data_IF_648770172561
#
_entry.id   IF_648770172561
#
_cell.length_a   1.000
_cell.length_b   1.000
_cell.length_c   1.000
_cell.angle_alpha   90.00
_cell.angle_beta   90.00
_cell.angle_gamma   90.00
#
_symmetry.space_group_name_H-M   'P 1'
#
loop_
_entity.id
_entity.type
_entity.pdbx_description
1 polymer ?
#
# COMPACT_ATOMS: atom_id res chain seq x y z
N UNK A 1 -28.58 6.02 -23.26
CA UNK A 1 -27.26 6.21 -22.02
C UNK A 1 -27.55 6.24 -20.80
N UNK A 2 -27.50 5.09 -20.32
CA UNK A 2 -27.59 4.87 -18.89
C UNK A 2 -26.69 3.33 -18.61
N UNK A 3 -25.65 2.87 -19.45
CA UNK A 3 -24.90 2.09 -18.62
C UNK A 3 -23.57 2.65 -18.25
N UNK A 4 -23.12 4.30 -18.72
CA UNK A 4 -21.93 4.54 -18.83
C UNK A 4 -21.79 5.12 -17.54
N UNK A 5 -22.87 5.94 -16.54
CA UNK A 5 -23.08 6.33 -15.21
C UNK A 5 -22.47 4.72 -13.80
N UNK A 6 -23.44 4.32 -14.60
CA UNK A 6 -22.98 2.67 -13.66
C UNK A 6 -21.67 2.39 -13.57
N UNK A 7 -21.23 2.23 -15.02
CA UNK A 7 -19.74 1.70 -15.12
C UNK A 7 -18.66 3.00 -14.49
N UNK A 8 -19.19 3.74 -14.33
CA UNK A 8 -18.16 5.06 -13.98
C UNK A 8 -18.06 5.22 -12.79
N UNK A 9 -19.08 5.15 -11.94
CA UNK A 9 -19.38 4.71 -10.35
C UNK A 9 -18.86 3.44 -9.71
N UNK A 10 -18.96 2.16 -10.90
CA UNK A 10 -18.11 1.30 -10.28
C UNK A 10 -16.91 1.27 -10.69
N UNK A 11 -16.11 1.53 -11.55
CA UNK A 11 -14.81 2.27 -11.33
C UNK A 11 -14.09 2.79 -10.26
N UNK A 12 -14.90 4.06 -9.46
CA UNK A 12 -14.47 4.79 -9.01
C UNK A 12 -14.64 4.14 -7.73
N UNK A 13 -15.80 3.18 -7.31
CA UNK A 13 -15.67 2.37 -5.83
C UNK A 13 -14.55 1.36 -5.94
N UNK A 14 -14.56 0.93 -6.91
CA UNK A 14 -12.98 -0.48 -7.06
C UNK A 14 -11.73 0.07 -7.05
N UNK A 15 -11.66 1.52 -7.28
CA UNK A 15 -10.03 2.49 -7.15
C UNK A 15 -9.85 1.99 -5.76
N UNK A 16 -11.21 2.87 -5.02
CA UNK A 16 -11.09 3.49 -3.82
C UNK A 16 -10.77 2.45 -3.08
N UNK A 17 -11.14 1.15 -2.92
CA UNK A 17 -10.83 -0.07 -2.72
C UNK A 17 -9.55 -0.58 -2.54
N UNK A 18 -8.65 -0.67 -4.29
CA UNK A 18 -7.53 -0.82 -4.69
C UNK A 18 -6.62 -0.14 -3.78
N UNK A 19 -7.00 1.37 -3.35
CA UNK A 19 -6.17 2.00 -2.99
C UNK A 19 -6.06 1.92 -1.29
N UNK A 20 -7.42 1.62 -0.70
CA UNK A 20 -7.00 1.49 0.71
C UNK A 20 -6.52 0.15 1.50
N UNK A 21 -6.52 -1.08 0.15
CA UNK A 21 -6.09 -1.81 0.59
C UNK A 21 -4.31 -1.76 0.37
N UNK A 22 -4.15 -1.17 -0.67
CA UNK A 22 -2.46 -0.66 -1.12
C UNK A 22 -2.50 0.29 0.51
N UNK A 23 -3.26 1.16 0.93
CA UNK A 23 -2.27 1.92 2.00
C UNK A 23 -2.67 1.13 2.94
N UNK A 24 -3.03 0.27 3.47
CA UNK A 24 -3.07 -0.88 4.49
C UNK A 24 -1.74 -1.51 4.77
N UNK A 25 -1.50 -2.16 3.69
CA UNK A 25 -0.33 -2.71 3.20
C UNK A 25 1.23 -1.69 3.70
N UNK A 26 1.20 -0.70 2.95
CA UNK A 26 2.11 0.30 3.21
C UNK A 26 2.06 0.57 5.02
N UNK A 27 0.90 1.12 5.59
CA UNK A 27 1.05 1.77 7.51
C UNK A 27 1.85 0.06 7.95
N UNK A 28 0.53 -0.96 7.37
CA UNK A 28 2.28 -2.76 7.89
C UNK A 28 3.12 -2.73 8.00
N UNK A 29 3.73 -2.31 6.80
CA UNK A 29 4.96 -2.77 6.81
C UNK A 29 5.83 -1.31 7.25
N UNK A 30 5.47 -0.42 7.08
CA UNK A 30 5.87 1.07 7.94
C UNK A 30 6.26 0.88 9.66
N UNK A 31 4.91 -0.20 10.54
CA UNK A 31 4.96 -0.49 11.82
C UNK A 31 6.19 -1.62 11.74
N UNK A 32 5.91 -2.79 10.94
CA UNK A 32 7.34 -3.54 11.17
C UNK A 32 8.69 -2.90 10.79
N UNK A 33 8.79 -1.83 9.79
CA UNK A 33 10.42 -1.38 9.88
C UNK A 33 10.34 -0.96 10.86
N UNK A 34 10.19 -0.30 11.91
CA UNK A 34 9.61 0.49 12.95
C UNK A 34 10.34 -0.51 14.11
N UNK A 35 9.60 -1.84 13.75
CA UNK A 35 9.67 -2.75 14.90
C UNK A 35 11.45 -3.39 14.58
N UNK A 36 11.86 -2.92 13.23
CA UNK A 36 13.37 -3.62 12.76
C UNK A 36 13.17 -4.99 12.28
N UNK A 37 12.06 -4.92 11.73
CA UNK A 37 12.10 -6.24 10.83
C UNK A 37 12.66 -6.15 9.24
N UNK A 38 13.30 -7.35 8.70
CA UNK A 38 13.83 -7.72 7.56
C UNK A 38 13.05 -7.42 6.68
N UNK A 39 13.18 -6.62 5.47
CA UNK A 39 12.65 -6.09 4.26
C UNK A 39 12.05 -7.67 3.84
N UNK A 40 13.00 -8.32 3.74
CA UNK A 40 12.38 -9.97 3.09
C UNK A 40 11.43 -10.16 3.74
N UNK A 41 11.06 -10.32 5.17
CA UNK A 41 9.89 -10.61 6.25
C UNK A 41 8.82 -9.69 5.50
N UNK A 42 9.22 -8.65 5.96
CA UNK A 42 7.87 -7.88 4.94
C UNK A 42 7.33 -7.47 3.95
N UNK A 43 8.10 -8.04 2.95
CA UNK A 43 7.55 -8.19 1.43
C UNK A 43 7.00 -9.53 1.55
N UNK A 44 7.42 -10.26 2.18
CA UNK A 44 6.39 -11.33 2.70
C UNK A 44 5.13 -11.83 3.07
N UNK A 45 5.21 -10.72 4.13
CA UNK A 45 3.90 -10.37 4.92
C UNK A 45 3.10 -9.78 4.16
N UNK A 46 3.64 -8.71 3.73
CA UNK A 46 2.37 -7.43 3.11
C UNK A 46 2.40 -7.85 1.52
N UNK A 47 2.96 -8.48 0.87
CA UNK A 47 2.68 -8.35 -0.51
C UNK A 47 2.69 -7.30 -1.14
N UNK A 48 3.78 -6.56 -0.58
CA UNK A 48 4.60 -5.71 -1.65
C UNK A 48 6.16 -5.77 -1.86
N UNK A 49 6.21 -5.04 -2.75
CA UNK A 49 7.58 -4.90 -3.87
C UNK A 49 8.79 -4.87 -3.16
N UNK A 50 10.24 -5.16 -2.94
CA UNK A 50 10.93 -4.43 -2.79
C UNK A 50 11.58 -3.56 -2.24
N UNK A 51 11.43 -3.05 -3.96
CA UNK A 51 11.07 -1.56 -4.04
C UNK A 51 10.38 -0.34 -3.16
N UNK A 52 9.08 -1.03 -3.10
CA UNK A 52 8.37 -0.10 -2.06
C UNK A 52 8.64 -0.24 -0.82
N UNK A 53 9.15 -1.48 -0.14
CA UNK A 53 9.44 -1.39 0.97
C UNK A 53 10.49 -0.40 1.37
N UNK A 54 11.38 -0.67 0.56
CA UNK A 54 12.54 0.11 0.27
C UNK A 54 12.27 1.86 0.45
N UNK A 55 11.30 2.39 -0.61
CA UNK A 55 10.78 3.38 -0.45
C UNK A 55 10.17 3.76 0.73
N UNK A 56 9.56 2.89 1.76
CA UNK A 56 9.12 3.26 2.58
C UNK A 56 10.14 3.99 3.87
N UNK A 57 11.20 2.70 3.89
CA UNK A 57 12.07 3.02 4.81
C UNK A 57 12.81 4.28 5.04
N UNK A 58 13.25 4.43 3.38
CA UNK A 58 13.50 5.71 2.89
C UNK A 58 13.18 7.00 3.61
N UNK A 59 12.28 6.91 3.56
CA UNK A 59 10.96 7.90 4.01
C UNK A 59 10.72 8.25 5.05
N UNK A 60 10.72 6.91 6.21
CA UNK A 60 10.86 7.06 7.34
C UNK A 60 11.88 7.52 7.97
N UNK A 61 13.15 7.52 7.49
CA UNK A 61 14.19 7.63 7.69
C UNK A 61 14.72 9.43 7.69
N UNK A 62 14.10 9.74 7.17
CA UNK A 62 13.73 11.63 6.36
C UNK A 62 13.06 12.22 7.83
N UNK A 63 12.16 11.50 7.86
CA UNK A 63 11.07 11.99 8.99
C UNK A 63 11.73 12.15 10.61
N UNK A 64 13.23 11.71 10.98
CA UNK A 64 13.85 11.58 12.17
C UNK A 64 14.70 12.55 11.97
#
# INVERSE_FOLDING_TARGET
MGLTEREEIMEIVTSWGEKAAQKTREEIAANLLREGMSIETIVRVTGLTVEQVQQLQSQLTQEN
#
